data_IF_128233914114
#
_entry.id   IF_128233914114
#
_cell.length_a   1.000
_cell.length_b   1.000
_cell.length_c   1.000
_cell.angle_alpha   90.00
_cell.angle_beta   90.00
_cell.angle_gamma   90.00
#
_symmetry.space_group_name_H-M   'P 1'
#
loop_
_entity.id
_entity.type
_entity.pdbx_description
1 polymer ?
#
# COMPACT_ATOMS: atom_id res chain seq x y z
N UNK A 1 3.07 12.83 10.48
CA UNK A 1 2.10 13.26 11.51
C UNK A 1 1.43 12.10 11.52
N UNK A 2 1.31 10.83 12.36
CA UNK A 2 0.63 9.81 12.24
C UNK A 2 -0.65 10.67 13.73
N UNK A 3 -2.01 10.51 12.90
CA UNK A 3 -3.22 11.29 13.89
C UNK A 3 -3.15 10.25 14.99
N UNK A 4 -2.93 10.87 16.21
CA UNK A 4 -3.17 10.38 17.26
C UNK A 4 -4.98 9.79 17.53
N UNK A 5 -5.09 8.18 17.27
CA UNK A 5 -6.28 7.60 17.21
C UNK A 5 -6.89 8.04 18.46
N UNK A 6 -7.46 8.78 18.75
CA UNK A 6 -8.30 9.50 20.07
C UNK A 6 -9.52 9.01 19.25
N UNK A 7 -10.19 8.12 20.70
CA UNK A 7 -11.61 7.10 20.22
C UNK A 7 -12.93 8.27 19.85
N UNK A 8 -12.99 9.16 19.98
CA UNK A 8 -13.62 10.53 19.30
C UNK A 8 -13.19 10.47 17.28
N UNK A 9 -11.89 10.99 17.32
CA UNK A 9 -11.14 10.26 15.73
C UNK A 9 -11.50 8.59 15.17
N UNK A 10 -11.72 7.67 16.15
CA UNK A 10 -11.41 6.57 15.32
C UNK A 10 -13.03 6.63 14.92
N UNK A 11 -14.22 6.63 15.89
CA UNK A 11 -15.93 6.87 15.74
C UNK A 11 -16.51 7.91 14.73
N UNK A 12 -15.66 8.98 14.24
CA UNK A 12 -15.92 9.60 12.82
C UNK A 12 -15.23 9.49 11.94
N UNK A 13 -14.10 8.41 12.03
CA UNK A 13 -13.39 7.47 10.72
C UNK A 13 -14.60 6.37 10.10
N UNK A 14 -14.90 6.07 11.37
CA UNK A 14 -16.12 4.64 11.46
C UNK A 14 -17.11 5.25 10.35
N UNK A 15 -17.77 6.38 11.02
CA UNK A 15 -19.00 6.81 10.13
C UNK A 15 -18.75 7.38 8.99
N UNK A 16 -18.19 7.89 8.99
CA UNK A 16 -17.29 8.34 7.57
C UNK A 16 -16.96 7.62 6.59
N UNK A 17 -16.34 6.18 7.06
CA UNK A 17 -15.68 5.27 5.73
C UNK A 17 -16.11 4.29 5.62
N UNK A 18 -17.11 3.69 6.88
CA UNK A 18 -17.66 2.26 6.99
C UNK A 18 -16.67 1.66 8.01
N UNK A 19 -15.20 2.23 8.24
CA UNK A 19 -13.92 1.28 8.44
C UNK A 19 -13.26 1.95 9.77
N UNK A 20 -13.33 0.69 10.49
CA UNK A 20 -12.82 0.57 12.35
C UNK A 20 -10.98 0.85 11.73
N UNK A 21 -10.21 1.47 11.74
CA UNK A 21 -8.39 0.91 12.23
C UNK A 21 -8.78 0.03 13.27
N UNK A 22 -8.34 -1.09 13.27
CA UNK A 22 -7.64 -2.51 13.92
C UNK A 22 -6.30 -2.39 14.27
N UNK A 23 -5.55 -1.59 13.59
CA UNK A 23 -4.08 -2.01 13.52
C UNK A 23 -3.41 -3.29 13.06
N UNK A 24 -4.91 -3.76 12.26
CA UNK A 24 -4.45 -5.39 12.49
C UNK A 24 -3.04 -5.48 11.26
N UNK A 25 -2.94 -4.18 10.47
CA UNK A 25 -1.77 -4.23 9.26
C UNK A 25 -0.69 -3.91 9.78
N UNK A 26 -0.66 -3.26 11.39
CA UNK A 26 0.60 -3.05 11.91
C UNK A 26 0.88 -4.51 13.27
N UNK A 27 -0.19 -4.82 13.39
CA UNK A 27 0.19 -6.42 13.99
C UNK A 27 0.87 -7.15 13.65
N UNK A 28 0.60 -7.32 11.80
CA UNK A 28 1.21 -8.27 10.96
C UNK A 28 2.52 -7.91 10.79
N UNK A 29 3.16 -6.26 10.59
CA UNK A 29 3.97 -5.89 10.47
C UNK A 29 5.29 -6.36 11.60
N UNK A 30 4.30 -6.13 13.00
CA UNK A 30 5.33 -6.58 13.82
C UNK A 30 6.01 -7.58 13.86
N UNK A 31 4.58 -8.83 13.80
CA UNK A 31 4.91 -10.61 13.76
C UNK A 31 5.65 -10.72 12.51
N UNK A 32 5.73 -10.07 11.43
CA UNK A 32 6.23 -9.92 10.42
C UNK A 32 8.11 -10.18 10.69
N UNK A 33 8.61 -8.53 11.66
CA UNK A 33 9.21 -8.31 11.93
C UNK A 33 10.30 -9.74 12.68
N UNK A 34 9.06 -9.75 13.77
CA UNK A 34 9.76 -11.36 14.83
C UNK A 34 9.97 -12.49 13.91
N UNK A 35 9.35 -12.60 13.23
CA UNK A 35 9.63 -14.00 12.42
C UNK A 35 11.39 -13.78 11.74
N UNK A 36 11.31 -12.65 10.63
CA UNK A 36 12.49 -12.54 10.45
C UNK A 36 13.68 -12.42 10.82
N UNK A 37 13.61 -11.92 12.02
CA UNK A 37 14.49 -11.87 13.39
C UNK A 37 15.22 -13.01 13.71
N UNK A 38 14.11 -14.30 13.47
CA UNK A 38 14.31 -15.98 13.91
C UNK A 38 15.05 -16.80 12.83
N UNK A 39 14.99 -15.95 11.59
CA UNK A 39 16.11 -16.57 10.86
C UNK A 39 17.48 -16.28 10.73
N UNK A 40 17.79 -17.05 9.92
CA UNK A 40 19.63 -16.72 9.77
C UNK A 40 19.50 -15.37 8.93
N UNK A 41 21.13 -14.55 8.98
CA UNK A 41 21.22 -13.78 7.99
C UNK A 41 21.13 -13.63 6.72
N UNK A 42 21.75 -14.67 6.16
CA UNK A 42 21.41 -14.82 4.81
C UNK A 42 20.00 -15.04 4.43
N UNK A 43 19.40 -16.06 4.94
CA UNK A 43 17.94 -16.19 4.56
C UNK A 43 16.56 -15.29 4.98
N UNK A 44 17.23 -14.16 5.86
CA UNK A 44 16.44 -12.97 6.01
C UNK A 44 16.64 -12.24 4.88
N UNK A 45 18.01 -11.87 4.69
CA UNK A 45 18.85 -10.84 3.42
C UNK A 45 17.54 -11.66 2.21
N UNK A 46 18.18 -13.10 1.96
CA UNK A 46 17.26 -12.98 0.75
C UNK A 46 15.49 -12.99 0.80
N UNK A 47 14.91 -12.93 1.74
CA UNK A 47 13.21 -12.65 1.68
C UNK A 47 13.50 -10.96 1.64
N UNK A 48 14.58 -10.53 2.37
CA UNK A 48 14.42 -8.66 2.18
C UNK A 48 14.25 -8.65 0.22
N UNK A 49 15.35 -8.99 -0.02
CA UNK A 49 15.35 -8.88 -1.36
C UNK A 49 14.25 -8.97 -2.63
N UNK A 50 14.02 -10.06 -2.28
CA UNK A 50 12.33 -11.19 -2.97
C UNK A 50 11.37 -9.90 -2.61
N UNK A 51 11.25 -9.13 -1.54
CA UNK A 51 9.97 -8.66 -1.15
C UNK A 51 10.12 -6.73 -1.67
N UNK A 52 11.13 -6.54 -2.16
CA UNK A 52 12.09 -5.24 -2.24
C UNK A 52 11.66 -5.57 -4.17
N UNK A 53 11.98 -6.65 -4.26
CA UNK A 53 11.45 -6.90 -5.99
C UNK A 53 10.27 -7.19 -5.87
N UNK A 54 9.55 -7.36 -5.57
CA UNK A 54 7.99 -7.48 -5.77
C UNK A 54 7.03 -6.64 -5.12
N UNK A 55 8.09 -5.40 -5.15
CA UNK A 55 7.05 -3.81 -4.76
C UNK A 55 6.89 -3.28 -6.01
N UNK A 56 5.88 -2.92 -6.65
CA UNK A 56 5.62 -2.38 -7.85
C UNK A 56 6.09 -1.30 -7.68
N UNK A 57 6.96 -0.97 -8.35
CA UNK A 57 7.21 0.40 -7.98
C UNK A 57 6.28 1.16 -8.30
N UNK A 58 5.97 2.61 -7.96
CA UNK A 58 4.67 3.30 -7.51
C UNK A 58 4.86 4.37 -9.04
N UNK A 59 5.73 4.42 -10.12
CA UNK A 59 6.49 4.27 -11.27
C UNK A 59 6.87 3.20 -12.08
N UNK A 60 5.53 2.74 -13.28
CA UNK A 60 5.93 1.98 -14.04
C UNK A 60 6.72 2.92 -14.89
N UNK A 61 7.78 2.05 -15.95
CA UNK A 61 7.88 2.46 -17.22
C UNK A 61 6.84 1.99 -18.34
N UNK A 62 6.24 2.91 -19.00
CA UNK A 62 5.38 2.65 -20.03
C UNK A 62 5.61 2.82 -21.37
N UNK A 63 5.29 2.02 -22.22
CA UNK A 63 5.84 3.12 -23.49
C UNK A 63 4.55 3.14 -23.85
N UNK A 64 4.92 4.37 -25.11
CA UNK A 64 3.78 5.53 -25.50
C UNK A 64 2.59 4.59 -25.46
N UNK A 65 2.63 3.80 -25.71
CA UNK A 65 1.28 2.84 -26.42
C UNK A 65 0.57 2.35 -25.14
N UNK A 66 1.46 2.08 -24.04
CA UNK A 66 0.47 1.46 -22.56
C UNK A 66 0.64 2.75 -21.47
N UNK A 67 1.31 3.94 -22.01
CA UNK A 67 0.97 4.89 -21.48
C UNK A 67 -0.61 5.81 -21.96
N UNK A 68 -0.43 5.95 -22.98
CA UNK A 68 -2.09 6.55 -24.51
C UNK A 68 -3.22 5.74 -23.62
N UNK A 69 -2.89 4.22 -23.59
CA UNK A 69 -4.27 3.33 -23.36
C UNK A 69 -4.65 3.51 -21.90
N UNK A 70 -3.84 3.62 -21.01
CA UNK A 70 -3.86 3.82 -19.47
C UNK A 70 -4.78 4.93 -19.53
N UNK A 71 -3.96 6.26 -20.00
CA UNK A 71 -4.60 6.94 -19.98
C UNK A 71 -6.22 7.21 -19.95
N UNK A 72 -6.16 6.75 -21.17
CA UNK A 72 -7.54 6.89 -21.52
C UNK A 72 -8.66 5.97 -21.10
N UNK A 73 -8.38 4.87 -20.05
CA UNK A 73 -8.74 3.79 -19.67
C UNK A 73 -9.29 4.71 -18.11
N UNK A 74 -8.68 5.32 -17.70
CA UNK A 74 -8.41 6.31 -16.14
C UNK A 74 -9.24 7.50 -16.03
N UNK A 75 -9.00 8.20 -17.55
CA UNK A 75 -9.15 9.60 -17.64
C UNK A 75 -10.74 10.01 -19.08
N UNK A 76 -10.11 8.90 -19.96
CA UNK A 76 -10.93 9.13 -21.01
C UNK A 76 -12.89 10.07 -20.90
N UNK A 77 -13.11 9.22 -19.59
CA UNK A 77 -14.31 10.38 -19.03
C UNK A 77 -14.54 11.97 -19.04
N UNK A 78 -13.48 12.30 -18.68
CA UNK A 78 -12.70 13.94 -19.13
C UNK A 78 -13.15 14.19 -20.20
N UNK A 79 -12.58 14.06 -21.29
CA UNK A 79 -12.66 14.22 -22.31
C UNK A 79 -14.29 14.05 -23.48
N UNK A 80 -15.25 13.17 -22.61
CA UNK A 80 -16.54 13.73 -23.20
C UNK A 80 -17.56 14.50 -22.42
N UNK A 81 -16.65 15.17 -21.63
CA UNK A 81 -17.33 16.59 -21.32
C UNK A 81 -17.07 18.14 -21.82
N UNK A 82 -16.88 17.88 -23.62
CA UNK A 82 -17.24 19.22 -24.23
C UNK A 82 -18.19 19.35 -24.79
#
# INVERSE_FOLDING_TARGET
>A
MQPISTPVHQLQQYYRLGNLDTCSSKWSALYDCLNLKTKRISKAQEILEAREKAKTHIWIYRTKEEASTNWYELFGHLDDME
#
